data_IF_380629483195
#
_entry.id   IF_380629483195
#
_cell.length_a   1.000
_cell.length_b   1.000
_cell.length_c   1.000
_cell.angle_alpha   90.00
_cell.angle_beta   90.00
_cell.angle_gamma   90.00
#
_symmetry.space_group_name_H-M   'P 1'
#
loop_
_entity.id
_entity.type
_entity.pdbx_description
1 polymer ?
#
# COMPACT_ATOMS: atom_id res chain seq x y z
N UNK A 1 0.55 -16.25 13.10
CA UNK A 1 0.65 -14.54 13.24
C UNK A 1 1.93 -14.16 12.52
N UNK A 2 3.10 -14.10 12.93
CA UNK A 2 4.53 -13.61 12.27
C UNK A 2 4.87 -13.98 11.44
N UNK A 3 4.93 -15.04 10.48
CA UNK A 3 5.10 -15.23 9.05
C UNK A 3 3.95 -14.02 8.22
N UNK A 4 2.78 -14.06 8.39
CA UNK A 4 1.50 -13.16 8.08
C UNK A 4 2.08 -12.25 8.21
N UNK A 5 2.67 -11.54 9.31
CA UNK A 5 3.24 -9.95 9.33
C UNK A 5 4.32 -9.84 8.77
N UNK A 6 5.20 -10.71 8.31
CA UNK A 6 6.39 -10.52 7.38
C UNK A 6 5.78 -10.55 6.07
N UNK A 7 5.03 -11.11 5.65
CA UNK A 7 4.32 -11.14 4.74
C UNK A 7 4.01 -9.73 4.41
N UNK A 8 2.81 -8.77 4.71
CA UNK A 8 2.15 -7.72 4.73
C UNK A 8 3.34 -6.70 4.75
N UNK A 9 4.93 -6.95 5.55
CA UNK A 9 5.61 -5.90 5.35
C UNK A 9 6.59 -5.82 3.91
N UNK A 10 7.11 -7.02 3.33
CA UNK A 10 6.96 -7.44 2.20
C UNK A 10 5.77 -7.00 1.01
N UNK A 11 4.95 -6.86 0.71
CA UNK A 11 3.66 -6.82 0.41
C UNK A 11 4.16 -5.20 0.57
N UNK A 12 3.93 -4.66 1.84
CA UNK A 12 4.18 -2.85 1.75
C UNK A 12 5.70 -2.35 1.02
N UNK A 13 6.50 -2.77 0.68
CA UNK A 13 7.67 -2.68 0.06
C UNK A 13 7.55 -2.98 -1.42
N UNK A 14 6.63 -4.02 -2.31
CA UNK A 14 5.94 -3.95 -3.21
C UNK A 14 5.51 -2.73 -3.59
N UNK A 15 4.24 -2.40 -2.21
CA UNK A 15 3.69 -1.28 -2.49
C UNK A 15 4.63 0.36 -3.02
N UNK A 16 5.57 0.67 -2.13
CA UNK A 16 6.44 1.29 -2.32
C UNK A 16 7.54 1.28 -3.59
N UNK A 17 7.79 -0.07 -4.17
CA UNK A 17 7.93 -0.06 -5.26
C UNK A 17 7.23 0.33 -6.54
N UNK A 18 6.51 -0.23 -6.20
CA UNK A 18 5.52 0.42 -7.54
C UNK A 18 5.00 1.94 -7.80
N UNK A 19 4.97 2.23 -6.51
CA UNK A 19 4.86 3.89 -6.06
C UNK A 19 5.74 4.37 -6.67
N UNK A 20 7.24 4.07 -6.55
CA UNK A 20 8.13 5.09 -7.39
C UNK A 20 8.08 4.83 -8.90
N UNK A 21 7.36 3.34 -9.15
CA UNK A 21 7.23 3.42 -11.08
C UNK A 21 6.16 4.12 -11.31
N UNK A 22 5.14 4.45 -11.12
CA UNK A 22 4.07 5.18 -11.40
C UNK A 22 4.71 6.58 -11.46
N UNK A 23 5.07 6.73 -10.32
CA UNK A 23 5.68 8.30 -9.80
C UNK A 23 6.75 8.10 -11.00
N UNK A 24 7.56 7.39 -11.15
CA UNK A 24 8.61 7.92 -12.44
C UNK A 24 8.12 8.46 -13.62
N UNK A 25 7.09 7.50 -14.51
CA UNK A 25 6.44 7.50 -15.33
C UNK A 25 5.56 9.09 -15.57
N UNK A 26 4.88 9.26 -14.64
CA UNK A 26 4.39 10.53 -14.13
C UNK A 26 5.17 11.95 -14.43
N UNK A 27 6.30 11.80 -13.89
CA UNK A 27 7.65 12.88 -13.70
C UNK A 27 7.92 12.86 -15.09
N UNK A 28 8.13 12.10 -15.93
CA UNK A 28 8.79 11.79 -16.97
C UNK A 28 7.81 13.13 -18.25
N UNK A 29 6.30 13.36 -17.81
CA UNK A 29 6.02 14.26 -18.55
C UNK A 29 5.06 14.01 -19.58
N UNK A 30 5.44 13.28 -20.11
CA UNK A 30 4.94 12.44 -21.51
C UNK A 30 4.64 10.61 -21.18
N UNK A 31 3.30 10.59 -20.42
CA UNK A 31 3.10 9.41 -20.00
C UNK A 31 1.93 8.67 -21.30
N UNK A 32 2.11 7.89 -21.69
CA UNK A 32 1.61 6.81 -22.18
C UNK A 32 0.88 6.13 -21.56
N UNK A 33 -0.42 6.63 -22.09
CA UNK A 33 -1.86 6.33 -21.03
C UNK A 33 -1.67 4.59 -20.87
N UNK A 34 -1.62 4.21 -21.53
CA UNK A 34 -1.77 2.73 -21.92
C UNK A 34 -0.46 2.06 -20.99
N UNK A 35 0.60 2.23 -20.76
CA UNK A 35 1.79 1.66 -20.14
C UNK A 35 1.32 1.88 -18.47
N UNK A 36 0.74 3.60 -18.45
CA UNK A 36 0.39 4.06 -17.15
C UNK A 36 -0.95 3.16 -16.35
N UNK A 37 -2.02 2.68 -17.41
CA UNK A 37 -3.01 2.27 -16.49
C UNK A 37 -2.95 1.25 -16.70
N UNK A 38 -1.54 0.30 -17.22
CA UNK A 38 -1.01 -1.60 -16.68
C UNK A 38 -0.38 -1.12 -15.47
N UNK A 39 0.79 -0.05 -15.36
CA UNK A 39 1.48 0.35 -13.98
C UNK A 39 0.50 0.38 -12.77
N UNK A 40 -0.69 1.28 -13.34
CA UNK A 40 -1.72 1.65 -12.24
C UNK A 40 -2.51 0.13 -11.91
N UNK A 41 -3.16 -0.62 -13.01
CA UNK A 41 -3.49 -1.78 -12.40
C UNK A 41 -2.86 -2.91 -11.33
N UNK A 42 -1.54 -3.01 -11.80
CA UNK A 42 -0.22 -4.01 -10.99
C UNK A 42 0.15 -3.51 -9.49
N UNK A 43 -0.63 -2.24 -9.53
CA UNK A 43 -0.20 -0.99 -8.11
C UNK A 43 -1.67 -1.41 -7.35
N UNK A 44 -2.78 -1.14 -8.08
CA UNK A 44 -4.22 -2.09 -6.83
C UNK A 44 -4.25 -3.28 -6.99
N UNK A 45 -3.34 -4.24 -7.66
CA UNK A 45 -3.48 -5.77 -7.45
C UNK A 45 -2.43 -5.73 -5.98
N UNK A 46 -1.49 -5.23 -6.38
CA UNK A 46 0.01 -5.34 -5.12
C UNK A 46 -1.19 -4.39 -3.87
N UNK A 47 -1.71 -3.83 -4.23
CA UNK A 47 -2.48 -3.26 -2.57
C UNK A 47 -3.69 -4.19 -2.25
N UNK A 48 -4.18 -4.67 -3.48
CA UNK A 48 -5.43 -5.68 -2.93
C UNK A 48 -4.78 -7.09 -1.95
N UNK A 49 -3.57 -7.52 -2.59
CA UNK A 49 -3.05 -8.17 -2.08
C UNK A 49 -2.44 -8.19 -0.71
N UNK A 50 -2.34 -6.85 -0.42
CA UNK A 50 -2.14 -6.66 1.15
C UNK A 50 -3.03 -6.11 1.88
N UNK A 51 -4.12 -5.77 1.46
CA UNK A 51 -5.53 -5.70 2.04
C UNK A 51 -5.99 -7.36 2.28
N UNK A 52 -5.72 -7.89 1.48
CA UNK A 52 -6.19 -9.13 1.98
C UNK A 52 -5.49 -10.21 2.79
N UNK A 53 -3.69 -9.88 2.83
CA UNK A 53 -3.35 -10.48 3.77
C UNK A 53 -3.67 -10.03 5.00
N UNK A 54 -3.87 -8.34 4.99
CA UNK A 54 -4.09 -7.52 6.25
C UNK A 54 -5.45 -8.69 7.12
N UNK A 55 -6.32 -8.25 6.31
CA UNK A 55 -7.64 -9.40 7.07
C UNK A 55 -7.30 -10.67 7.52
N UNK A 56 -6.47 -11.75 6.59
CA UNK A 56 -6.06 -12.82 7.19
C UNK A 56 -5.37 -12.66 8.45
N UNK A 57 -4.65 -12.02 8.69
CA UNK A 57 -3.55 -11.53 10.20
C UNK A 57 -4.66 -11.29 10.90
N UNK A 58 -5.70 -10.35 10.50
CA UNK A 58 -6.44 -9.76 11.99
C UNK A 58 -7.39 -11.12 12.37
N UNK A 59 -7.70 -11.87 11.28
CA UNK A 59 -8.75 -13.05 11.97
C UNK A 59 -7.57 -13.90 13.01
N UNK A 60 -6.28 -14.15 12.95
CA UNK A 60 -5.22 -15.05 13.31
C UNK A 60 -4.80 -13.72 14.34
N UNK A 61 -5.49 -12.82 14.70
CA UNK A 61 -4.58 -11.77 16.04
C UNK A 61 -5.94 -11.30 16.79
N UNK A 62 -7.25 -12.59 16.67
CA UNK A 62 -8.22 -11.90 17.72
C UNK A 62 -7.23 -12.61 19.18
N UNK A 63 -7.58 -11.83 20.26
CA UNK A 63 -7.24 -12.04 21.72
C UNK A 63 -5.44 -12.09 21.86
N UNK A 64 -4.75 -11.49 20.68
CA UNK A 64 -3.25 -10.56 21.13
C UNK A 64 -2.96 -9.56 20.79
N UNK A 65 -1.53 -8.96 21.69
CA UNK A 65 -1.43 -7.59 21.51
C UNK A 65 -1.51 -6.73 20.07
N UNK A 66 -1.23 -7.72 19.34
CA UNK A 66 -0.79 -7.37 17.67
C UNK A 66 -2.54 -6.58 17.01
N UNK A 67 -3.64 -7.34 17.56
CA UNK A 67 -4.78 -7.00 16.91
C UNK A 67 -5.21 -5.72 16.78
N UNK A 68 -4.83 -4.63 17.55
CA UNK A 68 -5.54 -3.31 17.40
C UNK A 68 -4.42 -2.66 16.36
N UNK A 69 -3.20 -2.94 16.57
CA UNK A 69 -2.21 -2.45 15.37
C UNK A 69 -2.54 -2.95 13.77
N UNK A 70 -2.82 -4.70 13.93
CA UNK A 70 -3.37 -4.79 12.67
C UNK A 70 -4.79 -4.04 12.43
N UNK A 71 -5.62 -3.69 13.36
CA UNK A 71 -7.12 -3.34 12.95
C UNK A 71 -6.98 -1.87 11.94
N UNK A 72 -5.58 -1.19 13.03
CA UNK A 72 -5.49 0.60 12.73
C UNK A 72 -4.84 0.24 11.11
N UNK A 73 -3.91 -0.61 10.31
CA UNK A 73 -3.91 -1.02 9.22
C UNK A 73 -4.52 -1.23 8.47
N UNK A 74 -5.65 -1.90 8.93
CA UNK A 74 -6.91 -2.40 7.31
C UNK A 74 -7.62 -1.34 7.49
N UNK A 75 -7.85 -0.29 8.67
CA UNK A 75 -8.67 0.76 8.17
C UNK A 75 -7.58 2.20 7.18
N UNK A 76 -6.71 1.89 7.36
CA UNK A 76 -5.46 2.79 6.29
C UNK A 76 -5.57 2.34 5.17
N UNK A 77 -5.81 1.06 4.75
CA UNK A 77 -5.57 0.42 3.55
C UNK A 77 -6.96 0.96 2.31
N UNK A 78 -8.15 1.31 2.85
CA UNK A 78 -9.27 1.51 1.93
C UNK A 78 -8.50 3.03 1.60
N UNK A 79 -8.13 4.08 2.15
CA UNK A 79 -7.57 4.93 1.58
C UNK A 79 -6.61 4.84 0.71
N UNK A 80 -5.58 3.69 1.24
CA UNK A 80 -4.45 3.73 0.12
C UNK A 80 -5.28 2.93 -0.91
N UNK A 81 -5.92 2.37 -1.76
CA UNK A 81 -7.31 1.74 -2.41
C UNK A 81 -7.87 2.92 -3.64
N UNK A 82 -8.24 3.60 -2.02
CA UNK A 82 -9.11 4.95 -3.33
C UNK A 82 -8.06 6.05 -4.09
N UNK A 83 -6.76 6.19 -3.26
CA UNK A 83 -5.98 7.04 -3.54
C UNK A 83 -5.18 6.56 -5.24
N UNK A 84 -4.46 5.03 -5.07
CA UNK A 84 -3.80 4.08 -6.32
C UNK A 84 -5.19 4.21 -7.39
N UNK A 85 -6.45 3.63 -7.01
CA UNK A 85 -7.47 3.71 -7.87
C UNK A 85 -7.56 5.37 -8.63
N UNK A 86 -7.17 6.68 -7.91
CA UNK A 86 -7.42 8.10 -8.10
C UNK A 86 -6.07 8.40 -9.29
N UNK A 87 -5.55 7.97 -9.31
CA UNK A 87 -4.27 8.29 -9.93
C UNK A 87 -4.76 8.21 -11.25
N UNK A 88 -4.74 9.56 -11.76
CA UNK A 88 -4.47 9.87 -13.37
C UNK A 88 -3.44 10.07 -14.70
N UNK A 89 -2.23 10.23 -14.47
CA UNK A 89 -1.22 10.07 -15.09
C UNK A 89 -0.74 11.60 -14.94
N UNK A 90 -0.92 12.37 -14.16
CA UNK A 90 -1.03 13.98 -14.77
C UNK A 90 -0.45 14.46 -13.16
N UNK A 91 1.06 14.86 -13.06
CA UNK A 91 1.99 15.21 -12.20
C UNK A 91 0.74 16.68 -11.41
N UNK A 92 0.14 17.54 -12.40
CA UNK A 92 -0.46 18.24 -11.52
C UNK A 92 -2.03 17.95 -10.87
N UNK A 93 -2.19 16.79 -10.90
CA UNK A 93 -3.16 16.09 -9.66
C UNK A 93 -2.94 14.99 -8.79
N UNK A 94 -1.55 14.50 -9.23
CA UNK A 94 -1.23 12.87 -8.67
C UNK A 94 -0.05 13.68 -7.89
N UNK A 95 0.44 14.40 -8.13
CA UNK A 95 1.85 15.08 -6.79
C UNK A 95 1.22 14.49 -5.62
N UNK A 96 0.09 14.85 -5.06
CA UNK A 96 -0.30 15.09 -3.29
C UNK A 96 -0.76 13.64 -3.06
N UNK A 97 -1.22 12.69 -4.32
CA UNK A 97 -1.61 11.65 -4.40
C UNK A 97 -0.13 10.72 -3.55
N UNK A 98 0.88 11.08 -4.75
CA UNK A 98 2.20 10.48 -4.44
C UNK A 98 2.64 10.62 -3.21
N UNK A 99 2.75 11.88 -2.63
CA UNK A 99 2.69 12.17 -1.14
C UNK A 99 2.37 11.71 -0.10
N UNK A 100 1.00 11.50 0.15
CA UNK A 100 0.07 10.86 1.05
C UNK A 100 0.22 8.98 0.76
N UNK A 101 0.40 8.31 -0.51
CA UNK A 101 0.95 7.30 -0.55
C UNK A 101 1.80 6.51 0.03
N UNK A 102 3.08 7.67 -0.13
CA UNK A 102 4.03 7.17 0.45
C UNK A 102 4.45 7.31 1.89
N UNK A 103 3.72 8.21 2.28
CA UNK A 103 3.46 8.16 4.15
C UNK A 103 2.53 6.92 4.36
N UNK A 104 1.40 6.84 4.04
CA UNK A 104 0.58 5.56 4.41
C UNK A 104 1.23 3.69 4.43
N UNK A 105 2.08 4.19 3.34
CA UNK A 105 3.16 3.00 2.66
C UNK A 105 3.98 2.65 4.06
N UNK A 106 4.96 3.86 4.41
CA UNK A 106 5.71 4.24 5.43
C UNK A 106 5.28 3.74 6.78
N UNK A 107 4.19 4.54 7.28
CA UNK A 107 3.54 4.48 8.50
C UNK A 107 2.94 2.97 9.06
N UNK A 108 2.31 2.32 7.53
CA UNK A 108 2.06 0.77 7.75
C UNK A 108 3.11 -0.17 8.14
N UNK A 109 3.97 0.49 7.30
CA UNK A 109 5.72 -0.73 7.85
C UNK A 109 5.98 -0.49 9.26
N UNK A 110 6.27 0.73 9.45
CA UNK A 110 6.13 0.83 11.34
C UNK A 110 5.42 -0.13 11.87
N UNK A 111 4.42 0.17 11.78
CA UNK A 111 2.78 -0.23 12.30
C UNK A 111 3.13 -1.55 12.56
N UNK A 112 2.90 -2.59 11.17
CA UNK A 112 3.60 -3.98 11.07
C UNK A 112 4.89 -4.95 11.91
N UNK A 113 6.11 -3.51 11.64
CA UNK A 113 7.43 -4.07 12.37
C UNK A 113 7.61 -3.71 13.74
N UNK A 114 6.27 -3.24 14.50
CA UNK A 114 5.89 -3.19 16.27
C UNK A 114 4.98 -4.11 16.15
N UNK A 115 4.15 -5.06 15.28
CA UNK A 115 3.10 -6.16 15.53
C UNK A 115 4.29 -7.20 15.72
N UNK A 116 5.25 -7.72 14.94
CA UNK A 116 5.60 -8.39 14.66
C UNK A 116 6.55 -8.53 15.97
N UNK A 117 6.66 -7.44 17.30
CA UNK A 117 7.41 -7.30 18.44
C UNK A 117 6.08 -7.72 19.22
N UNK A 118 5.41 -7.55 19.34
CA UNK A 118 4.14 -7.35 20.17
C UNK A 118 3.66 -8.92 20.74
#
# INVERSE_FOLDING_TARGET
>A
LVAGINKNIDLQKQEQSQLKVVKKMVDAGNVDQSDFDDAKSKFVDIVNAGITQRKANQELADGNKAADGLATVAKAQSAELKAVKGLTGKASTDDATFSSLSDMFSGGIAQNQKNVKA
#
